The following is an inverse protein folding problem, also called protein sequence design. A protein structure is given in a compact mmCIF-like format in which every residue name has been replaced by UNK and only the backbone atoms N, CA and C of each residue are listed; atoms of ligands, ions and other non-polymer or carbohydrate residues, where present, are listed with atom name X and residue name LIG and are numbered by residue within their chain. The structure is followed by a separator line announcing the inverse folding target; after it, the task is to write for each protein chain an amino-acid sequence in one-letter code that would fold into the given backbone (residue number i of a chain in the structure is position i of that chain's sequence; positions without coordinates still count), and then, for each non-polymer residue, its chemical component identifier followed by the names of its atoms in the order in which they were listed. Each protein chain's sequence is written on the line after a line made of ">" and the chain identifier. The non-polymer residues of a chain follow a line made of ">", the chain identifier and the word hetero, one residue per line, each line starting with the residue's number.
data_IF_791047130454
#
_entry.id   IF_791047130454
#
_cell.length_a   1.000
_cell.length_b   1.000
_cell.length_c   1.000
_cell.angle_alpha   90.00
_cell.angle_beta   90.00
_cell.angle_gamma   90.00
#
_symmetry.space_group_name_H-M   'P 1'
#
loop_
_entity.id
_entity.type
_entity.pdbx_description
1 polymer ?
#
# COMPACT_ATOMS: atom_id res chain seq x y z
N UNK A 1 19.89 3.98 2.57
CA UNK A 1 18.97 5.40 2.92
C UNK A 1 17.94 5.09 4.10
N UNK A 2 17.42 5.42 5.04
CA UNK A 2 16.32 5.19 5.78
C UNK A 2 15.82 6.91 6.16
N UNK A 3 14.22 6.27 5.58
CA UNK A 3 12.57 7.10 5.31
C UNK A 3 11.76 6.29 6.05
N UNK A 4 11.64 7.20 7.08
CA UNK A 4 9.98 6.27 7.78
C UNK A 4 10.26 5.17 8.18
N UNK A 5 11.50 4.75 8.37
CA UNK A 5 11.77 3.11 9.11
C UNK A 5 11.34 3.07 10.65
N UNK A 6 10.94 3.78 10.99
CA UNK A 6 10.54 3.56 12.68
C UNK A 6 9.26 3.37 12.34
N UNK A 7 9.02 2.10 12.81
CA UNK A 7 7.70 1.51 12.30
C UNK A 7 6.67 1.47 13.61
N UNK A 8 7.23 1.61 14.83
CA UNK A 8 6.47 2.18 16.18
C UNK A 8 5.59 3.83 16.08
N UNK A 9 6.60 4.68 15.16
CA UNK A 9 5.53 5.50 14.80
C UNK A 9 4.66 5.90 13.50
N UNK A 10 3.86 6.71 13.96
CA UNK A 10 3.02 7.09 13.20
C UNK A 10 3.35 8.04 11.87
N UNK A 11 3.30 7.69 10.49
CA UNK A 11 3.42 8.73 9.29
C UNK A 11 2.51 9.09 8.28
N UNK A 12 2.05 10.46 8.06
CA UNK A 12 1.18 10.68 7.49
C UNK A 12 2.37 11.83 6.02
N UNK A 13 1.59 11.59 5.11
CA UNK A 13 1.95 12.06 3.89
C UNK A 13 1.10 12.72 2.97
N UNK A 14 1.47 13.99 2.71
CA UNK A 14 0.42 14.23 1.63
C UNK A 14 1.42 13.96 0.20
N UNK A 15 0.63 13.15 -0.43
CA UNK A 15 2.39 12.37 -1.43
C UNK A 15 2.28 13.69 -2.40
N UNK A 16 1.22 14.31 -3.03
CA UNK A 16 1.22 15.34 -3.99
C UNK A 16 2.68 16.84 -4.12
N UNK A 17 2.74 16.56 -2.13
CA UNK A 17 3.85 17.70 -1.88
C UNK A 17 5.42 17.26 -2.06
N UNK A 18 5.58 16.00 -2.08
CA UNK A 18 7.11 15.33 -2.45
C UNK A 18 7.61 16.07 -3.62
N UNK A 19 8.82 16.46 -3.80
CA UNK A 19 9.45 16.38 -5.37
C UNK A 19 9.53 14.85 -5.90
N UNK A 20 9.70 14.78 -7.24
CA UNK A 20 10.04 13.68 -7.84
C UNK A 20 11.82 13.52 -7.78
N UNK A 21 11.96 12.06 -7.61
CA UNK A 21 13.38 11.47 -7.84
C UNK A 21 13.35 10.89 -8.95
N UNK A 22 14.43 11.37 -9.65
CA UNK A 22 14.95 10.04 -10.39
C UNK A 22 15.36 8.98 -10.57
N UNK A 23 14.85 7.88 -10.76
CA UNK A 23 15.72 6.39 -10.91
C UNK A 23 16.63 6.44 -11.72
N UNK A 24 17.28 5.28 -11.63
CA UNK A 24 18.41 4.74 -12.35
C UNK A 24 17.87 4.75 -13.66
N UNK A 25 16.31 4.28 -14.05
CA UNK A 25 16.37 4.01 -15.22
C UNK A 25 15.80 5.52 -15.94
N UNK A 26 16.22 5.89 -16.81
CA UNK A 26 15.09 7.25 -17.29
C UNK A 26 14.06 6.96 -17.36
N UNK A 27 13.11 7.74 -17.70
CA UNK A 27 11.99 8.17 -17.75
C UNK A 27 11.17 7.72 -16.68
N UNK A 28 11.75 7.01 -15.60
CA UNK A 28 11.11 6.81 -14.70
C UNK A 28 11.41 7.56 -13.35
N UNK A 29 10.54 8.64 -12.46
CA UNK A 29 10.43 8.89 -11.40
C UNK A 29 10.03 8.61 -10.27
N UNK A 30 10.34 8.69 -8.96
CA UNK A 30 9.62 8.33 -7.49
C UNK A 30 9.41 9.64 -6.87
N UNK A 31 8.16 8.83 -5.83
CA UNK A 31 8.43 9.87 -4.34
C UNK A 31 8.54 9.30 -3.50
N UNK A 32 9.68 8.78 -2.99
CA UNK A 32 9.71 7.55 -1.46
C UNK A 32 8.92 8.18 -0.37
N UNK A 33 7.60 7.02 -0.19
CA UNK A 33 7.05 7.12 1.33
C UNK A 33 7.98 6.36 2.54
N UNK A 34 8.51 5.46 2.10
CA UNK A 34 9.08 4.71 2.94
C UNK A 34 10.65 4.01 2.32
N UNK A 35 11.56 4.02 3.13
CA UNK A 35 12.34 3.17 2.57
C UNK A 35 13.77 2.43 3.71
N UNK A 36 13.73 1.39 3.41
CA UNK A 36 14.88 0.78 4.09
C UNK A 36 15.63 -0.06 3.92
N UNK A 37 16.96 0.61 3.41
CA UNK A 37 18.55 0.01 2.61
C UNK A 37 18.89 1.01 1.49
N UNK A 38 19.27 0.88 0.77
CA UNK A 38 20.17 1.18 -0.34
C UNK A 38 19.10 1.02 -1.79
N UNK A 39 19.71 0.69 -2.61
CA UNK A 39 19.06 0.55 -4.38
C UNK A 39 18.34 -0.99 -3.70
N UNK A 40 18.89 -2.25 -3.27
CA UNK A 40 17.35 -2.89 -2.81
C UNK A 40 17.44 -3.02 -1.57
N UNK A 41 15.94 -2.19 -1.47
CA UNK A 41 15.61 -1.99 -0.52
C UNK A 41 14.18 -2.12 -0.11
N UNK A 42 13.33 -2.05 1.18
CA UNK A 42 12.02 -2.74 1.35
C UNK A 42 11.41 -0.82 0.87
N UNK A 43 10.52 -0.86 0.22
CA UNK A 43 10.24 0.41 -0.10
C UNK A 43 8.39 0.93 -0.32
N UNK A 44 7.89 1.54 -0.24
CA UNK A 44 6.97 2.31 -0.67
C UNK A 44 6.76 3.88 -1.23
N UNK A 45 6.35 3.97 -2.77
CA UNK A 45 6.39 4.82 -3.07
C UNK A 45 5.33 5.19 -4.17
N UNK A 46 5.29 6.11 -4.78
CA UNK A 46 4.52 6.46 -6.01
C UNK A 46 5.42 6.74 -6.67
N UNK A 47 5.16 6.11 -7.87
CA UNK A 47 6.05 6.09 -9.46
C UNK A 47 5.44 6.70 -10.54
N UNK A 48 6.27 7.42 -11.38
CA UNK A 48 6.12 8.12 -12.52
C UNK A 48 6.80 6.93 -13.65
N UNK A 49 6.04 6.89 -14.55
CA UNK A 49 6.50 6.15 -15.81
C UNK A 49 6.40 7.20 -16.97
N UNK A 50 7.40 7.88 -18.01
CA UNK A 50 6.77 8.94 -18.67
C UNK A 50 6.66 7.83 -19.72
N UNK A 51 5.55 8.65 -20.96
CA UNK A 51 5.32 7.75 -22.27
C UNK A 51 6.49 7.30 -23.01
N UNK A 52 6.41 5.44 -23.13
CA UNK A 52 7.59 4.96 -24.04
C UNK A 52 8.37 4.44 -23.07
N UNK A 53 8.50 4.93 -21.24
CA UNK A 53 8.93 4.33 -20.54
C UNK A 53 9.04 2.94 -20.25
N UNK A 54 10.18 2.24 -20.50
CA UNK A 54 10.65 0.71 -20.27
C UNK A 54 11.55 0.69 -19.28
N UNK A 55 11.58 -0.52 -18.38
CA UNK A 55 12.41 -0.96 -17.35
C UNK A 55 13.02 -2.36 -18.29
N UNK A 56 13.94 -2.68 -18.22
CA UNK A 56 15.16 -4.25 -18.04
C UNK A 56 14.00 -5.13 -17.78
N UNK A 57 14.18 -6.43 -18.14
CA UNK A 57 13.90 -7.90 -17.45
C UNK A 57 14.99 -7.41 -15.84
N UNK A 58 13.42 -7.80 -14.90
CA UNK A 58 13.87 -8.12 -14.00
C UNK A 58 13.26 -8.79 -12.69
N UNK A 59 14.04 -9.29 -11.64
CA UNK A 59 13.55 -10.39 -10.88
C UNK A 59 12.83 -9.44 -9.50
N UNK A 60 12.21 -9.97 -8.78
CA UNK A 60 11.55 -9.43 -8.15
C UNK A 60 11.69 -10.73 -6.65
N UNK A 61 12.93 -10.42 -5.90
CA UNK A 61 12.74 -11.55 -4.52
C UNK A 61 12.22 -11.67 -3.82
N UNK A 62 11.74 -10.37 -3.32
CA UNK A 62 10.46 -10.32 -2.17
C UNK A 62 9.21 -9.76 -2.53
N UNK A 63 8.97 -9.73 -3.71
CA UNK A 63 7.75 -9.57 -4.39
C UNK A 63 7.50 -8.15 -4.58
N UNK A 64 6.72 -7.44 -5.32
CA UNK A 64 6.13 -6.53 -5.68
C UNK A 64 4.28 -5.82 -6.01
N UNK A 65 4.40 -5.18 -4.95
CA UNK A 65 2.65 -4.89 -4.99
C UNK A 65 2.51 -3.53 -6.11
N UNK A 66 1.79 -3.57 -6.86
CA UNK A 66 1.46 -1.85 -6.89
C UNK A 66 -0.14 -1.57 -7.24
N UNK A 67 -0.58 -0.53 -7.10
CA UNK A 67 -2.01 -0.45 -7.48
C UNK A 67 -1.82 1.15 -8.46
N UNK A 68 -2.30 0.66 -9.56
CA UNK A 68 -2.65 1.61 -10.61
C UNK A 68 -3.77 2.97 -10.87
N UNK A 69 -2.55 4.42 -10.24
CA UNK A 69 -3.47 5.74 -10.48
C UNK A 69 -3.76 6.41 -11.61
N UNK A 70 -2.91 6.16 -12.55
CA UNK A 70 -3.41 7.46 -13.45
C UNK A 70 -2.77 6.19 -14.73
N UNK A 71 -3.21 6.32 -15.86
CA UNK A 71 -2.79 5.77 -16.82
C UNK A 71 -2.63 4.17 -16.97
N UNK A 72 -1.71 3.65 -18.12
CA UNK A 72 -1.72 2.16 -18.01
C UNK A 72 0.09 1.27 -18.01
N UNK A 73 -0.29 0.84 -16.88
CA UNK A 73 1.08 -0.06 -16.92
C UNK A 73 1.23 -1.00 -17.55
N UNK A 74 2.02 -1.54 -18.34
CA UNK A 74 1.81 -3.06 -18.58
C UNK A 74 3.11 -3.93 -18.68
N UNK A 75 3.11 -4.87 -18.93
CA UNK A 75 4.04 -6.02 -18.98
C UNK A 75 3.93 -7.23 -19.74
N UNK A 76 4.68 -8.33 -19.65
CA UNK A 76 4.45 -9.47 -20.63
C UNK A 76 3.18 -9.91 -20.27
N UNK A 77 2.65 -9.99 -19.08
CA UNK A 77 1.70 -10.67 -18.96
C UNK A 77 -0.09 -9.66 -18.91
N UNK A 78 -0.21 -8.17 -19.37
CA UNK A 78 -0.81 -7.58 -19.63
C UNK A 78 -1.01 -5.85 -19.90
N UNK A 79 -2.00 -5.49 -20.07
CA UNK A 79 -1.76 -3.86 -19.70
C UNK A 79 -3.25 -3.69 -18.71
N UNK A 80 -2.71 -2.81 -17.75
CA UNK A 80 -3.03 -2.37 -16.85
C UNK A 80 -3.69 -1.16 -16.53
N UNK A 81 -5.32 -0.57 -16.42
CA UNK A 81 -5.59 0.86 -16.45
C UNK A 81 -5.72 0.98 -14.92
N UNK A 82 -6.26 2.36 -14.66
CA UNK A 82 -6.71 2.51 -13.05
C UNK A 82 -7.21 2.33 -12.33
N UNK A 83 -7.17 2.17 -11.23
CA UNK A 83 -7.76 1.08 -10.55
C UNK A 83 -7.56 -0.39 -10.38
N UNK A 84 -6.67 -0.80 -11.56
CA UNK A 84 -5.86 -1.95 -10.96
C UNK A 84 -4.61 -2.21 -10.03
N UNK A 85 -5.18 -3.53 -9.33
CA UNK A 85 -4.05 -3.73 -8.01
C UNK A 85 -3.63 -4.93 -8.26
N UNK A 86 -2.27 -5.13 -8.52
CA UNK A 86 -1.26 -6.41 -9.20
C UNK A 86 -0.72 -6.50 -8.13
N UNK A 87 -0.31 -8.06 -7.67
CA UNK A 87 0.67 -8.89 -6.99
C UNK A 87 1.38 -9.33 -8.18
N UNK A 88 2.86 -9.11 -7.80
CA UNK A 88 3.52 -10.12 -8.16
C UNK A 88 4.71 -10.50 -7.48
N UNK A 89 4.61 -12.11 -6.97
CA UNK A 89 4.78 -13.01 -5.87
C UNK A 89 6.66 -12.74 -6.35
N UNK A 90 6.86 -13.13 -4.44
CA UNK A 90 8.19 -13.42 -4.63
C UNK A 90 9.28 -14.23 -5.76
N UNK A 91 10.18 -13.88 -6.27
CA UNK A 91 10.63 -15.39 -7.89
C UNK A 91 10.21 -14.61 -8.85
N UNK A 92 9.22 -13.89 -8.80
CA UNK A 92 8.66 -13.06 -10.16
C UNK A 92 9.67 -12.27 -11.07
N UNK A 93 9.58 -12.43 -12.28
CA UNK A 93 10.40 -11.64 -12.81
C UNK A 93 9.58 -11.02 -14.40
N UNK A 94 9.63 -9.54 -14.61
CA UNK A 94 9.04 -8.94 -15.77
C UNK A 94 10.22 -7.99 -16.69
N UNK A 95 9.39 -7.29 -17.57
CA UNK A 95 9.80 -5.93 -18.08
C UNK A 95 8.78 -5.22 -18.30
N UNK A 96 8.58 -4.57 -17.40
CA UNK A 96 7.48 -3.48 -17.43
C UNK A 96 7.47 -2.25 -18.20
N UNK A 97 7.03 -1.69 -18.39
CA UNK A 97 6.54 -0.17 -19.55
C UNK A 97 5.51 0.60 -19.82
N UNK A 98 5.37 1.46 -20.30
CA UNK A 98 4.00 2.01 -20.13
C UNK A 98 3.92 3.28 -21.81
N UNK A 99 3.03 2.98 -22.93
CA UNK A 99 3.10 3.82 -23.99
C UNK A 99 2.72 5.16 -23.97
N UNK A 100 2.06 5.31 -23.02
CA UNK A 100 1.45 6.84 -22.88
C UNK A 100 1.29 7.37 -21.73
N UNK A 101 2.17 6.29 -20.57
CA UNK A 101 3.13 6.84 -18.78
C UNK A 101 1.69 6.17 -18.17
N UNK A 102 2.33 6.16 -16.83
CA UNK A 102 1.60 6.05 -16.12
C UNK A 102 1.72 6.59 -14.71
N UNK A 103 1.02 6.58 -13.33
CA UNK A 103 1.02 6.90 -11.80
C UNK A 103 0.95 5.97 -11.32
N UNK A 104 1.60 5.14 -10.47
CA UNK A 104 1.75 3.71 -9.75
C UNK A 104 1.95 4.09 -8.38
N UNK A 105 1.08 3.77 -7.30
CA UNK A 105 1.52 3.05 -5.89
C UNK A 105 2.24 1.54 -5.91
N UNK A 106 3.49 1.77 -5.71
CA UNK A 106 4.59 0.96 -5.55
C UNK A 106 4.97 0.14 -4.01
N UNK A 107 4.95 -0.84 -3.94
CA UNK A 107 5.75 -1.76 -2.83
C UNK A 107 6.55 -2.92 -3.30
N UNK A 108 7.75 -2.36 -2.68
CA UNK A 108 9.06 -3.75 -3.00
C UNK A 108 9.19 -4.22 -1.61
N UNK A 109 9.59 -6.01 -2.11
CA UNK A 109 10.01 -6.35 -0.63
C UNK A 109 9.17 -6.41 0.18
N UNK A 110 7.96 -5.99 0.59
CA UNK A 110 7.27 -7.01 1.60
C UNK A 110 6.71 -7.75 1.59
N UNK A 111 7.20 -9.04 0.84
CA UNK A 111 5.84 -10.07 0.59
C UNK A 111 6.66 -10.76 1.35
N UNK A 112 5.99 -11.84 2.09
CA UNK A 112 6.28 -13.14 3.17
C UNK A 112 7.04 -13.95 1.59
N UNK A 113 8.09 -14.59 1.88
CA UNK A 113 8.67 -15.79 0.63
C UNK A 113 7.61 -16.50 0.65
N UNK A 114 6.67 -17.17 1.18
CA UNK A 114 5.86 -18.17 1.27
C UNK A 114 4.84 -17.36 0.19
N UNK A 115 4.03 -16.22 0.54
CA UNK A 115 3.08 -15.48 -0.25
C UNK A 115 3.45 -15.70 -1.98
N UNK A 116 3.19 -16.38 -2.49
CA UNK A 116 2.85 -17.19 -3.99
C UNK A 116 2.47 -16.71 -4.91
N UNK A 117 1.43 -16.24 -4.31
CA UNK A 117 0.31 -15.99 -5.26
C UNK A 117 0.14 -14.92 -5.84
N UNK A 118 0.05 -14.73 -7.43
CA UNK A 118 -0.73 -13.79 -8.40
C UNK A 118 -1.53 -12.68 -8.11
N UNK A 119 -1.80 -11.88 -7.97
CA UNK A 119 -3.22 -10.79 -7.86
C UNK A 119 -3.08 -10.11 -8.95
N UNK A 120 -3.93 -9.95 -9.90
CA UNK A 120 -4.73 -8.95 -10.82
C UNK A 120 -6.39 -8.70 -10.88
N UNK A 121 -6.51 -7.88 -10.18
CA UNK A 121 -8.00 -7.66 -9.74
C UNK A 121 -8.59 -5.79 -10.40
N UNK A 122 -8.96 -5.32 -11.33
CA UNK A 122 -8.96 -4.27 -11.72
C UNK A 122 -10.61 -3.89 -10.72
N UNK A 123 -10.94 -2.87 -10.55
CA UNK A 123 -12.15 -2.50 -9.50
C UNK A 123 -12.95 -2.07 -10.04
N UNK A 124 -13.12 -1.82 -11.09
CA UNK A 124 -14.23 -1.82 -12.46
C UNK A 124 -14.82 -2.96 -12.66
N UNK A 125 -14.13 -3.60 -13.17
CA UNK A 125 -14.85 -5.24 -13.40
C UNK A 125 -14.81 -6.45 -11.88
N UNK A 126 -14.54 -6.19 -10.77
CA UNK A 126 -14.53 -6.54 -9.27
C UNK A 126 -16.28 -6.47 -9.13
N UNK A 127 -16.53 -7.27 -8.09
CA UNK A 127 -17.29 -7.47 -6.94
C UNK A 127 -17.23 -7.43 -5.94
N UNK A 128 -17.99 -6.36 -5.38
CA UNK A 128 -17.99 -4.99 -4.23
C UNK A 128 -19.19 -5.88 -3.11
N UNK A 129 -18.45 -6.30 -1.87
CA UNK A 129 -19.55 -6.42 -0.63
C UNK A 129 -19.88 -5.35 0.01
N UNK A 130 -20.94 -5.89 0.93
CA UNK A 130 -21.42 -4.90 2.01
C UNK A 130 -19.91 -4.79 3.07
N UNK A 131 -19.83 -3.79 3.69
CA UNK A 131 -18.67 -2.93 5.16
C UNK A 131 -19.68 -3.46 6.24
N UNK A 132 -18.63 -3.49 7.17
CA UNK A 132 -19.53 -3.54 8.54
C UNK A 132 -20.47 -2.51 8.91
N UNK A 133 -20.48 -2.05 8.25
CA UNK A 133 -21.73 -0.27 8.41
C UNK A 133 -22.30 0.02 7.34
N UNK A 134 -23.48 0.62 7.52
CA UNK A 134 -24.20 1.30 6.70
C UNK A 134 -23.33 2.36 5.94
N UNK A 135 -23.56 2.48 4.27
CA UNK A 135 -22.42 3.12 4.09
C UNK A 135 -20.99 2.65 3.09
N UNK A 136 -20.38 2.16 4.26
CA UNK A 136 -19.36 0.97 3.58
C UNK A 136 -19.56 0.02 2.38
N UNK A 137 -18.97 -0.24 1.29
CA UNK A 137 -18.46 -1.09 0.43
C UNK A 137 -17.00 -1.67 0.66
N UNK A 138 -16.50 -2.88 0.57
CA UNK A 138 -15.38 -3.55 0.28
C UNK A 138 -15.10 -4.08 -0.73
N UNK A 139 -14.07 -4.04 -1.81
CA UNK A 139 -13.21 -5.15 -1.96
C UNK A 139 -11.83 -5.77 -1.62
N UNK A 140 -11.98 -6.93 -1.29
CA UNK A 140 -10.82 -7.77 -0.68
C UNK A 140 -9.97 -7.70 -1.87
N UNK A 141 -8.48 -7.30 -1.59
CA UNK A 141 -7.83 -7.80 -2.78
C UNK A 141 -6.56 -8.81 -2.39
N UNK A 142 -6.16 -8.92 -1.07
CA UNK A 142 -5.24 -9.81 -0.97
C UNK A 142 -4.92 -10.35 0.49
N UNK A 143 -4.87 -11.63 0.52
CA UNK A 143 -5.08 -12.19 1.94
C UNK A 143 -4.05 -13.02 2.22
N UNK A 144 -2.92 -13.27 3.68
CA UNK A 144 -2.09 -14.07 3.85
C UNK A 144 -1.73 -13.72 4.86
N UNK A 145 -1.47 -14.83 6.00
CA UNK A 145 -1.24 -15.18 6.87
C UNK A 145 -1.35 -14.19 8.63
N UNK A 146 -2.98 -13.09 7.93
CA UNK A 146 -3.47 -11.97 8.52
C UNK A 146 -3.24 -10.93 8.24
N UNK A 147 -2.18 -10.46 6.97
CA UNK A 147 -2.03 -9.41 6.43
C UNK A 147 -3.07 -9.68 5.23
N UNK A 148 -4.06 -7.98 5.53
CA UNK A 148 -5.10 -7.85 4.68
C UNK A 148 -5.10 -7.13 3.53
N UNK A 149 -5.17 -6.91 2.49
CA UNK A 149 -5.20 -5.97 1.64
C UNK A 149 -7.11 -5.59 0.82
N UNK A 150 -7.27 -4.41 0.96
CA UNK A 150 -8.67 -4.13 0.49
C UNK A 150 -8.61 -2.40 -0.42
N UNK A 151 -9.64 -2.79 -0.85
CA UNK A 151 -9.91 -1.20 -1.62
C UNK A 151 -11.76 -1.04 -0.51
N UNK A 152 -11.78 -0.10 0.06
CA UNK A 152 -12.92 0.28 0.77
C UNK A 152 -13.63 1.86 0.55
N UNK A 153 -14.90 1.32 -0.05
CA UNK A 153 -15.41 2.87 -0.15
C UNK A 153 -16.34 3.18 0.85
N UNK A 154 -16.55 4.64 1.01
CA UNK A 154 -17.20 5.35 1.54
C UNK A 154 -18.10 6.38 1.17
N UNK A 155 -19.54 6.17 1.39
CA UNK A 155 -20.42 7.31 1.10
C UNK A 155 -20.57 8.31 1.76
N UNK A 156 -20.71 9.56 1.21
CA UNK A 156 -20.55 10.90 2.54
C UNK A 156 -21.58 9.90 3.91
N UNK A 157 -21.08 11.43 4.85
CA UNK A 157 -21.57 10.82 6.00
C UNK A 157 -21.94 9.22 7.01
N UNK A 158 -20.58 9.18 6.57
CA UNK A 158 -20.21 8.00 6.72
C UNK A 158 -19.73 7.30 7.84
N UNK A 159 -19.62 7.16 8.62
CA UNK A 159 -18.61 6.85 10.02
C UNK A 159 -18.62 5.33 10.48
N UNK A 160 -17.45 5.26 11.20
CA UNK A 160 -17.25 3.85 11.58
C UNK A 160 -17.19 3.87 13.20
N UNK A 161 -17.25 2.54 13.85
CA UNK A 161 -16.70 2.23 15.40
C UNK A 161 -15.41 2.61 15.19
N UNK A 162 -14.85 2.84 16.40
CA UNK A 162 -13.65 3.07 17.19
C UNK A 162 -12.93 1.60 17.12
N UNK A 163 -11.71 1.69 16.80
CA UNK A 163 -11.38 -0.07 16.67
C UNK A 163 -9.77 0.06 16.76
N UNK A 164 -8.95 -0.77 17.03
CA UNK A 164 -7.78 -1.19 17.16
C UNK A 164 -7.02 -2.20 15.97
N UNK A 165 -5.70 -1.79 15.24
CA UNK A 165 -4.97 -2.21 14.72
C UNK A 165 -4.09 -3.33 14.64
N UNK A 166 -4.23 -4.92 15.12
CA UNK A 166 -3.38 -5.47 15.03
C UNK A 166 -2.05 -5.70 13.97
N UNK A 167 -1.28 -5.57 14.16
CA UNK A 167 0.20 -5.52 12.74
C UNK A 167 -0.40 -4.40 12.26
N UNK A 168 -0.70 -3.27 12.87
CA UNK A 168 -0.78 -2.07 12.25
C UNK A 168 -1.82 -1.86 10.85
N UNK A 169 -1.68 -0.36 10.35
CA UNK A 169 -2.42 0.15 9.29
C UNK A 169 -1.58 0.90 8.05
N UNK A 170 -1.84 0.61 6.95
CA UNK A 170 -1.61 1.20 5.88
C UNK A 170 -2.34 1.70 5.29
N UNK A 171 -2.41 3.07 4.55
CA UNK A 171 -3.76 3.88 3.99
C UNK A 171 -3.14 4.60 2.79
N UNK A 172 -3.98 4.47 2.02
CA UNK A 172 -3.91 5.74 0.89
C UNK A 172 -4.77 5.78 0.42
N UNK A 173 -5.36 7.32 0.30
CA UNK A 173 -6.29 7.75 0.12
C UNK A 173 -6.49 8.07 -1.25
N UNK A 174 -7.02 7.63 -2.43
CA UNK A 174 -7.58 7.13 -3.54
C UNK A 174 -8.22 8.39 -4.10
N UNK A 175 -9.42 8.33 -3.54
CA UNK A 175 -10.73 9.26 -3.84
C UNK A 175 -11.12 9.93 -2.50
N UNK A 176 -11.48 11.33 -2.81
CA UNK A 176 -12.58 11.87 -1.47
C UNK A 176 -11.59 12.39 -0.50
N UNK A 177 -12.21 12.52 0.68
CA UNK A 177 -11.50 12.89 1.89
C UNK A 177 -11.60 11.71 2.88
N UNK A 178 -11.01 11.35 3.26
CA UNK A 178 -11.14 9.92 4.53
C UNK A 178 -10.61 10.70 6.19
N UNK A 179 -11.24 10.51 7.02
CA UNK A 179 -10.71 11.65 8.47
C UNK A 179 -10.96 10.45 9.31
N UNK A 180 -10.34 11.30 10.82
CA UNK A 180 -10.16 10.67 11.82
C UNK A 180 -10.65 11.64 12.91
N UNK A 181 -10.14 11.07 14.21
CA UNK A 181 -9.93 12.15 15.25
C UNK A 181 -8.94 13.17 15.18
N UNK A 182 -8.12 12.39 14.16
CA UNK A 182 -6.55 13.59 14.45
C UNK A 182 -6.87 14.55 13.01
N UNK A 183 -7.20 14.09 12.23
CA UNK A 183 -7.32 15.28 10.86
C UNK A 183 -8.34 15.07 9.88
N UNK A 184 -8.25 15.26 8.24
CA UNK A 184 -8.16 15.03 7.18
C UNK A 184 -7.39 14.95 6.12
N UNK A 185 -8.13 13.95 5.31
CA UNK A 185 -6.58 13.09 4.48
C UNK A 185 -7.42 13.43 3.17
N UNK A 186 -7.09 14.28 2.36
CA UNK A 186 -7.71 14.19 1.09
C UNK A 186 -7.08 13.26 0.02
N UNK A 187 -7.38 13.08 -0.64
CA UNK A 187 -6.92 12.08 -1.99
C UNK A 187 -5.59 12.62 -2.64
N UNK A 188 -4.48 11.50 -2.21
CA UNK A 188 -3.08 11.48 -2.37
C UNK A 188 -2.53 11.17 -1.13
N UNK A 189 -2.97 11.16 -0.08
CA UNK A 189 -2.62 11.17 1.34
C UNK A 189 -2.28 9.23 1.40
N UNK A 190 -1.19 9.82 1.86
CA UNK A 190 -0.45 8.22 2.40
C UNK A 190 -0.22 8.19 4.54
N UNK A 191 -0.84 7.23 4.18
CA UNK A 191 -0.73 7.50 6.40
C UNK A 191 0.14 5.65 6.89
N UNK A 192 0.45 5.83 7.22
CA UNK A 192 0.95 4.09 8.14
C UNK A 192 0.97 4.75 9.90
N UNK A 193 0.11 3.90 10.53
CA UNK A 193 -0.40 3.93 12.10
C UNK A 193 0.70 2.25 12.37
N UNK A 194 1.15 2.55 13.16
CA UNK A 194 1.95 1.71 14.53
C UNK A 194 1.02 0.53 14.30
N UNK A 195 1.48 -0.97 15.04
CA UNK A 195 1.32 -2.04 15.66
C UNK A 195 0.16 -1.01 17.32
N UNK A 196 -1.02 -1.38 16.94
CA UNK A 196 -2.01 -1.37 18.25
C UNK A 196 -2.31 0.48 18.20
N UNK A 197 -2.40 0.84 16.61
CA UNK A 197 -3.17 2.45 16.64
C UNK A 197 -4.18 2.06 16.91
N UNK A 198 -5.08 2.92 17.51
CA UNK A 198 -6.84 3.25 17.48
C UNK A 198 -7.23 4.21 17.20
N UNK A 199 -8.23 4.17 16.29
CA UNK A 199 -9.25 5.39 16.03
C UNK A 199 -9.94 5.33 15.34
N UNK A 200 -11.18 6.46 15.12
CA UNK A 200 -12.24 6.13 14.78
C UNK A 200 -12.23 6.88 13.54
N UNK A 201 -12.80 6.02 12.37
CA UNK A 201 -12.78 7.05 11.05
C UNK A 201 -14.16 6.94 10.64
N UNK A 202 -13.93 8.20 9.75
CA UNK A 202 -15.15 8.57 9.10
C UNK A 202 -15.11 9.59 7.53
N UNK A 203 -16.01 9.49 6.83
CA UNK A 203 -15.71 10.63 5.74
C UNK A 203 -16.93 11.11 5.87
N UNK A 204 -17.39 12.69 5.80
CA UNK A 204 -18.37 13.56 5.14
C UNK A 204 -18.79 13.92 3.75
N UNK A 205 -17.18 13.80 2.99
CA UNK A 205 -17.74 14.02 1.52
C UNK A 205 -17.53 12.42 0.65
N UNK A 206 -17.42 11.48 2.08
CA UNK A 206 -17.38 10.03 1.12
C UNK A 206 -15.56 10.20 0.90
N UNK A 207 -15.49 9.23 0.47
CA UNK A 207 -13.79 8.66 -0.26
C UNK A 207 -13.59 7.36 -0.78
N UNK A 208 -12.80 7.14 -1.14
CA UNK A 208 -12.20 5.58 -1.60
C UNK A 208 -10.54 5.56 -0.94
N UNK A 209 -10.35 4.18 -0.56
CA UNK A 209 -9.04 4.09 0.14
C UNK A 209 -8.34 2.79 -0.41
N UNK A 210 -7.40 2.55 -0.39
CA UNK A 210 -6.63 1.18 -0.17
C UNK A 210 -5.92 1.18 1.08
N UNK A 211 -6.28 0.39 1.74
CA UNK A 211 -6.28 -0.20 2.89
C UNK A 211 -5.58 -1.25 3.62
N UNK A 212 -4.15 -1.49 4.17
CA UNK A 212 -3.49 -2.45 4.19
C UNK A 212 -3.34 -2.89 5.90
N UNK A 213 -3.58 -3.71 6.40
CA UNK A 213 -3.67 -4.79 7.99
C UNK A 213 -3.03 -5.36 8.46
N UNK A 214 -2.00 -5.42 9.73
CA UNK A 214 -1.30 -7.00 9.79
C UNK A 214 -0.06 -7.19 9.67
N UNK A 215 0.47 -5.91 8.31
CA UNK A 215 1.81 -6.29 7.76
C UNK A 215 3.18 -5.42 8.75
N UNK A 216 2.89 -4.63 9.87
CA UNK A 216 3.66 -4.01 10.38
C UNK A 216 4.15 -5.19 11.83
N UNK A 217 5.54 -4.61 11.75
CA UNK A 217 5.95 -5.51 13.20
C UNK A 217 5.28 -5.46 14.36
N UNK A 218 5.33 -6.39 15.33
CA UNK A 218 4.29 -6.30 16.39
C UNK A 218 5.60 -6.37 17.31
N UNK A 219 5.65 -5.62 18.49
CA UNK A 219 6.92 -5.56 19.55
C UNK A 219 6.58 -6.92 19.83
N UNK A 220 7.66 -7.40 20.06
CA UNK A 220 7.73 -9.00 21.11
C UNK A 220 7.39 -8.71 22.82
N UNK A 221 6.41 -9.29 23.24
CA UNK A 221 5.88 -8.49 24.52
C UNK A 221 7.14 -9.41 25.49
N UNK A 222 8.00 -8.19 26.07
CA UNK A 222 8.83 -7.93 27.15
C UNK A 222 8.77 -9.42 28.41
N UNK A 223 7.43 -9.27 28.31
CA UNK A 223 6.80 -10.54 29.63
C UNK A 223 7.26 -11.83 29.25
N UNK A 224 7.20 -12.16 28.04
CA UNK A 224 7.53 -13.47 27.70
C UNK A 224 9.10 -13.63 27.86
N UNK A 225 9.92 -12.40 27.51
CA UNK A 225 11.59 -12.45 27.55
C UNK A 225 12.13 -12.95 29.11
N UNK A 226 11.54 -12.56 30.25
CA UNK A 226 11.44 -12.07 31.78
C UNK A 226 11.75 -13.73 32.07
N UNK A 227 10.56 -14.44 31.56
CA UNK A 227 10.10 -15.85 32.04
C UNK A 227 10.93 -16.77 31.77
N UNK A 228 11.96 -16.69 30.10
CA UNK A 228 13.26 -17.01 30.05
C UNK A 228 14.60 -16.66 30.42
N UNK A 229 14.61 -16.08 31.06
CA UNK A 229 16.08 -15.65 31.82
C UNK A 229 15.55 -15.94 33.30
N UNK A 230 14.89 -16.26 33.73
CA UNK A 230 14.48 -16.83 35.24
C UNK A 230 14.51 -18.25 35.66
N UNK A 231 14.71 -19.07 33.95
CA UNK A 231 14.60 -20.73 33.59
C UNK A 231 16.41 -20.87 33.40
N UNK A 232 17.25 -20.33 33.26
CA UNK A 232 18.50 -20.43 32.79
C UNK A 232 19.70 -19.86 34.33
#
# INVERSE_FOLDING_TARGET
>A
MQLNTDWSQSVIIYTPDLPWQGSPAGGIERRLLERDGAEQARATSVVRYAAGAHFPEHTHPLGEEIFVLVGTFSDSTGSYGPGTYIRNPPGSTHAPYSEEGCILFVKLRHFNPRDLQPVRINMAEARWSPGLVDGLTVLPLADFEGEHTALVRWQPDTYFQPHRHYGGEEILVLEGIFADEHGQYPAGTWMRSPHGSQHQPFSKEGCLILVKTGHLPVPEDASQVRKMKEII
#
